data_IF_142778564251
#
_entry.id   IF_142778564251
#
_cell.length_a   1.000
_cell.length_b   1.000
_cell.length_c   1.000
_cell.angle_alpha   90.00
_cell.angle_beta   90.00
_cell.angle_gamma   90.00
#
_symmetry.space_group_name_H-M   'P 1'
#
loop_
_entity.id
_entity.type
_entity.pdbx_description
1 polymer ?
#
# COMPACT_ATOMS: atom_id res chain seq x y z
N UNK A 1 -29.14 32.24 -9.66
CA UNK A 1 -29.87 32.01 -8.60
C UNK A 1 -29.35 30.89 -7.37
N UNK A 2 -28.74 31.17 -6.94
CA UNK A 2 -28.38 30.42 -5.82
C UNK A 2 -28.85 30.01 -4.82
N UNK A 3 -29.96 29.40 -4.77
CA UNK A 3 -30.55 28.76 -3.35
C UNK A 3 -30.00 28.83 -2.80
N UNK A 4 -29.41 29.11 -1.53
CA UNK A 4 -29.41 28.65 -0.19
C UNK A 4 -30.62 27.64 0.48
N UNK A 5 -29.86 26.63 0.94
CA UNK A 5 -30.46 25.46 1.02
C UNK A 5 -31.07 25.75 2.61
N UNK A 6 -31.92 26.50 3.30
CA UNK A 6 -32.01 26.90 4.78
C UNK A 6 -31.74 25.47 5.62
N UNK A 7 -30.64 25.47 6.50
CA UNK A 7 -30.70 24.59 7.00
C UNK A 7 -31.62 24.29 8.35
N UNK A 8 -32.37 23.34 8.40
CA UNK A 8 -33.33 23.07 9.49
C UNK A 8 -33.46 22.56 10.81
N UNK A 9 -33.16 24.02 11.44
CA UNK A 9 -33.01 23.85 12.63
C UNK A 9 -33.99 23.05 13.52
N UNK A 10 -34.03 21.85 14.00
CA UNK A 10 -34.96 20.79 14.25
C UNK A 10 -34.69 19.85 15.06
N UNK A 11 -33.38 19.52 14.71
CA UNK A 11 -32.96 18.06 15.47
C UNK A 11 -32.32 18.16 16.86
N UNK A 12 -32.94 17.20 17.52
CA UNK A 12 -32.56 16.86 19.15
C UNK A 12 -30.84 16.18 18.95
N UNK A 13 -30.54 17.13 19.49
CA UNK A 13 -29.05 16.34 19.58
C UNK A 13 -28.91 15.44 20.92
N UNK A 14 -28.28 14.29 20.82
CA UNK A 14 -28.24 13.40 22.19
C UNK A 14 -26.65 13.69 21.72
N UNK A 15 -26.48 14.12 23.52
CA UNK A 15 -25.16 14.10 23.62
C UNK A 15 -24.77 15.85 23.38
N UNK A 16 -24.46 17.22 23.99
CA UNK A 16 -23.34 18.21 24.00
C UNK A 16 -21.87 17.42 23.57
N UNK A 17 -21.55 17.97 22.90
CA UNK A 17 -19.64 17.69 22.20
C UNK A 17 -19.31 18.14 23.82
N UNK A 18 -18.26 17.19 23.75
CA UNK A 18 -17.38 17.79 25.41
C UNK A 18 -16.30 19.30 24.86
N UNK A 19 -16.53 20.24 26.14
CA UNK A 19 -16.02 21.12 25.41
C UNK A 19 -14.91 21.26 25.17
N UNK A 20 -14.04 21.22 23.88
CA UNK A 20 -12.92 21.31 23.74
C UNK A 20 -11.57 22.45 24.24
N UNK A 21 -10.85 21.68 24.58
CA UNK A 21 -9.50 22.50 25.30
C UNK A 21 -8.94 23.74 24.90
N UNK A 22 -9.08 24.62 25.53
CA UNK A 22 -8.34 25.73 24.94
C UNK A 22 -7.29 25.64 23.99
N UNK A 23 -6.70 26.28 22.91
CA UNK A 23 -5.14 26.69 23.05
C UNK A 23 -4.02 26.56 23.78
N UNK A 24 -3.42 25.73 23.77
CA UNK A 24 -2.49 25.79 24.91
C UNK A 24 -0.91 26.71 24.41
N UNK A 25 -1.01 27.28 23.26
CA UNK A 25 0.07 28.03 22.73
C UNK A 25 0.26 28.04 21.10
N UNK A 26 1.50 28.38 21.09
CA UNK A 26 1.95 28.52 19.43
C UNK A 26 3.06 27.02 19.68
N UNK A 27 3.46 26.18 18.66
CA UNK A 27 4.13 24.91 18.53
C UNK A 27 4.74 25.24 17.42
N UNK A 28 6.21 24.68 17.09
CA UNK A 28 6.53 24.01 16.07
C UNK A 28 5.57 22.84 15.37
N UNK A 29 5.99 22.90 14.01
CA UNK A 29 5.06 22.30 13.49
C UNK A 29 5.44 20.77 13.43
N UNK A 30 6.77 20.49 13.95
CA UNK A 30 7.53 19.36 13.98
C UNK A 30 7.48 18.62 15.43
N UNK A 31 7.09 19.65 16.16
CA UNK A 31 6.92 19.26 17.68
C UNK A 31 6.12 18.59 18.33
N UNK A 32 6.24 17.26 18.91
CA UNK A 32 5.20 16.46 19.18
C UNK A 32 4.29 16.61 19.90
N UNK A 33 2.62 16.77 20.32
CA UNK A 33 1.46 16.77 20.92
C UNK A 33 0.96 15.42 21.88
N UNK A 34 1.06 15.14 22.64
CA UNK A 34 -0.05 14.07 23.38
C UNK A 34 -1.49 14.47 23.36
N UNK A 35 -2.40 13.72 22.48
CA UNK A 35 -3.45 13.38 22.05
C UNK A 35 -4.22 11.83 22.52
N UNK A 36 -5.26 12.08 23.64
CA UNK A 36 -6.26 11.15 23.65
C UNK A 36 -7.23 10.59 22.82
N UNK A 37 -7.71 9.91 22.67
CA UNK A 37 -9.09 9.21 21.87
C UNK A 37 -9.56 7.98 21.98
N UNK A 38 -10.88 7.75 21.81
CA UNK A 38 -11.33 6.61 21.78
C UNK A 38 -11.49 5.68 20.06
N UNK A 39 -11.04 4.91 19.79
CA UNK A 39 -11.11 4.73 17.88
C UNK A 39 -11.84 3.07 18.14
N UNK A 40 -12.60 2.95 17.62
CA UNK A 40 -13.73 1.73 17.24
C UNK A 40 -14.04 1.50 19.13
N UNK A 41 -14.01 1.93 20.10
CA UNK A 41 -14.52 1.27 20.92
C UNK A 41 -12.91 1.19 22.11
N UNK A 42 -11.93 1.32 21.36
CA UNK A 42 -10.65 1.16 22.03
C UNK A 42 -9.69 2.62 22.83
N UNK A 43 -9.67 2.78 23.75
CA UNK A 43 -8.59 4.20 24.14
C UNK A 43 -7.30 4.28 23.16
N UNK A 44 -6.71 5.25 22.73
CA UNK A 44 -5.62 5.53 22.32
C UNK A 44 -4.50 6.62 22.62
N UNK A 45 -3.61 6.38 23.03
CA UNK A 45 -2.76 7.63 23.13
C UNK A 45 -1.81 7.97 22.45
N UNK A 46 -1.77 8.74 21.15
CA UNK A 46 -1.01 9.44 20.65
C UNK A 46 -0.30 10.07 20.46
N UNK A 47 0.79 10.35 20.18
CA UNK A 47 2.23 10.92 20.34
C UNK A 47 2.35 11.86 19.06
N UNK A 48 1.59 12.75 18.59
CA UNK A 48 2.02 13.38 17.03
C UNK A 48 2.05 14.65 16.70
N UNK A 49 2.76 15.10 15.84
CA UNK A 49 2.98 16.36 15.10
C UNK A 49 1.63 17.28 14.85
N UNK A 50 1.33 18.32 15.33
CA UNK A 50 -0.07 19.39 15.30
C UNK A 50 -0.43 19.18 14.06
N UNK A 51 0.09 19.13 13.10
CA UNK A 51 -0.49 19.08 11.41
C UNK A 51 -0.90 17.46 11.02
N UNK A 52 -1.00 16.78 11.74
CA UNK A 52 -1.22 15.35 11.39
C UNK A 52 -2.65 15.43 11.31
N UNK A 53 -3.34 14.97 10.12
CA UNK A 53 -4.71 14.80 10.15
C UNK A 53 -5.54 13.65 11.09
N UNK A 54 -6.20 13.44 11.17
CA UNK A 54 -7.17 12.28 12.03
C UNK A 54 -7.44 11.35 10.67
N UNK A 55 -7.62 11.52 9.38
CA UNK A 55 -7.32 10.37 8.45
C UNK A 55 -5.85 9.83 8.22
N UNK A 56 -4.32 10.90 8.29
CA UNK A 56 -3.15 10.02 8.38
C UNK A 56 -3.05 9.44 10.30
N UNK A 57 -3.59 9.90 10.74
CA UNK A 57 -3.18 9.05 12.13
C UNK A 57 -4.10 7.85 12.45
N UNK A 58 -5.37 7.70 11.80
CA UNK A 58 -5.96 6.58 11.62
C UNK A 58 -5.39 5.44 10.70
N UNK A 59 -4.68 6.01 9.52
CA UNK A 59 -3.95 5.39 8.31
C UNK A 59 -2.54 4.86 8.91
N UNK A 60 -1.90 5.41 9.04
CA UNK A 60 -0.54 5.85 9.37
C UNK A 60 0.08 5.38 10.80
N UNK A 61 -0.56 5.90 11.72
CA UNK A 61 -0.37 5.56 13.16
C UNK A 61 -1.28 4.35 13.96
N UNK A 62 -2.39 4.07 13.68
CA UNK A 62 -3.43 2.91 13.60
C UNK A 62 -3.49 2.06 13.01
N UNK A 63 -3.01 1.77 12.09
CA UNK A 63 -3.26 0.91 10.89
C UNK A 63 -4.84 0.60 10.14
N UNK A 64 -5.63 1.63 11.03
CA UNK A 64 -6.81 1.87 10.01
C UNK A 64 -6.58 2.45 8.48
N UNK A 65 -7.06 1.08 8.04
CA UNK A 65 -6.63 1.91 6.59
C UNK A 65 -7.73 1.70 5.57
N UNK A 66 -8.80 1.26 5.96
CA UNK A 66 -10.14 1.36 5.60
C UNK A 66 -10.92 2.97 5.70
N UNK A 67 -10.23 3.91 6.18
CA UNK A 67 -10.00 5.49 5.60
C UNK A 67 -9.41 5.96 4.53
N UNK A 68 -10.48 6.50 3.60
CA UNK A 68 -9.70 6.91 2.58
C UNK A 68 -9.15 7.65 1.89
N UNK A 69 -7.96 8.14 1.20
CA UNK A 69 -7.64 9.29 1.06
C UNK A 69 -8.00 10.01 -0.41
N UNK A 70 -8.80 10.37 -1.31
CA UNK A 70 -9.01 10.66 -2.72
C UNK A 70 -8.66 12.31 -3.01
N UNK A 71 -9.23 13.22 -2.04
CA UNK A 71 -8.76 14.07 -2.53
C UNK A 71 -7.87 15.60 -1.51
N UNK A 72 -8.11 14.91 -0.11
CA UNK A 72 -7.76 15.74 0.81
C UNK A 72 -7.99 17.28 0.97
N UNK A 73 -9.09 17.25 0.58
CA UNK A 73 -9.13 18.98 0.43
C UNK A 73 -11.04 18.84 0.82
N UNK A 74 -11.52 17.92 1.20
CA UNK A 74 -13.19 17.54 1.82
C UNK A 74 -14.07 17.61 0.97
N UNK A 75 -13.71 17.19 -0.69
CA UNK A 75 -14.93 17.17 -1.55
C UNK A 75 -14.88 15.96 -2.16
N UNK A 76 -14.73 15.07 -1.77
CA UNK A 76 -14.90 13.42 -2.18
C UNK A 76 -15.41 12.51 -1.30
N UNK A 77 -15.53 13.09 -0.14
CA UNK A 77 -16.04 12.30 1.15
C UNK A 77 -15.20 10.88 1.21
N UNK A 78 -14.45 10.68 0.69
CA UNK A 78 -14.02 9.01 0.74
C UNK A 78 -13.39 9.05 2.54
N UNK A 79 -12.93 10.16 2.98
CA UNK A 79 -12.64 10.46 4.15
C UNK A 79 -13.38 10.39 5.39
N UNK A 80 -14.59 10.09 5.03
CA UNK A 80 -15.97 9.87 6.12
C UNK A 80 -15.14 9.24 7.51
N UNK A 81 -15.86 9.85 8.81
CA UNK A 81 -15.39 8.92 9.83
C UNK A 81 -16.23 9.50 10.57
N UNK A 82 -16.87 8.69 11.82
CA UNK A 82 -18.23 9.06 12.75
C UNK A 82 -16.90 9.65 13.70
N UNK A 83 -16.96 11.32 14.26
CA UNK A 83 -16.49 11.91 15.23
C UNK A 83 -17.90 11.88 16.50
N UNK A 84 -17.50 11.93 17.54
CA UNK A 84 -19.15 11.75 18.34
C UNK A 84 -19.92 11.47 18.03
N UNK A 85 -20.28 10.39 17.21
CA UNK A 85 -21.58 9.94 16.23
C UNK A 85 -21.89 10.67 15.18
N UNK A 86 -21.04 12.16 14.55
CA UNK A 86 -21.31 12.66 13.73
C UNK A 86 -20.65 12.23 12.51
N UNK A 87 -20.67 12.78 11.21
CA UNK A 87 -20.16 12.28 9.98
C UNK A 87 -18.90 13.07 9.73
N UNK A 88 -17.55 13.16 9.59
CA UNK A 88 -17.09 14.18 9.55
C UNK A 88 -15.74 13.98 8.57
N UNK A 89 -15.38 14.67 7.75
CA UNK A 89 -14.13 14.91 7.25
C UNK A 89 -12.56 14.53 7.81
N UNK A 90 -12.51 13.34 7.70
CA UNK A 90 -11.32 13.20 8.56
C UNK A 90 -10.34 13.87 7.45
N UNK A 91 -9.99 13.92 7.03
CA UNK A 91 -8.99 15.03 6.43
C UNK A 91 -8.75 16.25 6.22
N UNK A 92 -9.66 16.82 7.16
CA UNK A 92 -10.09 18.46 7.35
C UNK A 92 -10.16 18.69 8.82
N UNK A 93 -9.62 17.57 9.82
CA UNK A 93 -9.29 17.54 11.16
C UNK A 93 -7.87 17.00 11.74
N UNK A 94 -7.43 18.04 12.18
CA UNK A 94 -6.09 17.80 12.63
C UNK A 94 -6.29 16.36 14.06
N UNK A 95 -5.39 15.39 14.61
CA UNK A 95 -5.35 14.66 15.70
C UNK A 95 -5.85 15.44 16.47
N UNK A 96 -4.84 16.26 17.42
CA UNK A 96 -4.93 16.85 18.14
C UNK A 96 -6.28 17.68 18.65
N UNK A 97 -6.85 18.12 17.72
CA UNK A 97 -7.91 18.69 18.09
C UNK A 97 -9.71 17.50 18.31
N UNK A 98 -8.93 16.38 18.35
CA UNK A 98 -9.69 15.19 18.39
C UNK A 98 -9.58 14.74 20.50
N UNK A 99 -9.11 15.46 21.03
CA UNK A 99 -8.97 15.10 22.80
C UNK A 99 -10.47 14.88 22.90
N UNK A 100 -9.83 13.26 24.00
CA UNK A 100 -11.25 12.74 24.41
C UNK A 100 -12.26 12.11 23.48
N UNK A 101 -12.72 12.86 22.05
CA UNK A 101 -13.32 12.25 21.01
C UNK A 101 -13.59 10.53 21.03
N UNK A 102 -14.61 10.18 20.61
CA UNK A 102 -14.91 9.21 20.04
C UNK A 102 -14.83 8.77 18.45
N UNK A 103 -13.91 8.13 18.23
CA UNK A 103 -14.17 8.13 16.58
C UNK A 103 -14.25 6.48 16.05
N UNK A 104 -15.26 6.80 14.99
CA UNK A 104 -15.70 5.30 14.90
C UNK A 104 -15.36 5.23 12.98
N UNK A 105 -14.93 4.06 12.54
CA UNK A 105 -14.16 3.71 11.29
C UNK A 105 -15.27 2.82 10.54
N UNK A 106 -14.77 2.23 9.49
CA UNK A 106 -15.46 1.20 8.70
C UNK A 106 -15.29 -0.04 9.10
N UNK A 107 -14.04 -0.19 10.51
CA UNK A 107 -13.51 -1.34 10.73
C UNK A 107 -13.84 -1.72 12.10
N UNK A 108 -15.12 -0.11 12.52
CA UNK A 108 -15.87 -0.08 13.27
C UNK A 108 -17.00 -0.89 13.39
N UNK A 109 -17.72 -0.90 11.77
CA UNK A 109 -18.93 -0.98 11.79
C UNK A 109 -19.55 -2.62 11.65
N UNK A 110 -18.35 -3.36 11.45
CA UNK A 110 -18.95 -4.76 11.34
C UNK A 110 -17.38 -5.48 10.98
N UNK A 111 -17.94 -6.95 11.26
CA UNK A 111 -16.50 -8.08 10.41
C UNK A 111 -16.97 -8.92 9.61
N UNK A 112 -16.09 -9.80 8.68
CA UNK A 112 -16.19 -10.33 7.67
C UNK A 112 -17.35 -11.59 8.26
N UNK A 113 -17.34 -11.98 9.52
CA UNK A 113 -17.71 -12.75 9.53
C UNK A 113 -19.33 -12.33 10.12
N UNK A 114 -19.64 -11.27 10.81
CA UNK A 114 -20.49 -10.45 11.51
C UNK A 114 -20.57 -9.11 10.56
N UNK A 115 -21.29 -9.07 9.50
CA UNK A 115 -21.30 -7.58 8.67
C UNK A 115 -22.77 -6.93 9.52
N UNK A 116 -22.11 -5.47 9.07
CA UNK A 116 -23.50 -4.57 9.34
C UNK A 116 -24.32 -4.53 8.31
N UNK A 117 -25.67 -4.63 8.20
CA UNK A 117 -26.87 -4.24 7.72
C UNK A 117 -26.43 -3.36 6.12
N UNK A 118 -25.86 -2.76 6.42
CA UNK A 118 -25.49 -1.82 5.34
C UNK A 118 -24.50 -2.50 4.60
N UNK A 119 -23.02 -2.44 5.11
CA UNK A 119 -22.25 -3.59 4.62
C UNK A 119 -22.94 -4.72 3.65
N UNK A 120 -24.06 -5.82 4.09
CA UNK A 120 -24.33 -6.57 3.65
C UNK A 120 -25.36 -5.91 2.90
N UNK A 121 -26.24 -4.79 2.57
CA UNK A 121 -27.08 -4.02 1.74
C UNK A 121 -26.08 -3.60 0.49
N UNK A 122 -24.88 -3.25 0.60
CA UNK A 122 -24.45 -2.95 -0.67
C UNK A 122 -23.57 -4.58 -1.18
N UNK A 123 -23.14 -5.40 -0.79
CA UNK A 123 -22.72 -6.27 -1.63
C UNK A 123 -24.20 -7.16 -2.14
N UNK A 124 -25.07 -7.20 -1.73
CA UNK A 124 -26.59 -7.55 -2.39
C UNK A 124 -26.92 -6.53 -3.30
N UNK A 125 -26.42 -5.39 -3.57
CA UNK A 125 -26.94 -4.57 -4.45
C UNK A 125 -26.21 -3.71 -5.33
N UNK A 126 -24.59 -4.82 -5.13
CA UNK A 126 -23.86 -3.90 -6.11
C UNK A 126 -23.56 -2.90 -5.69
N UNK A 127 -23.58 -2.07 -4.57
CA UNK A 127 -23.44 -0.77 -4.26
C UNK A 127 -22.07 -0.45 -4.30
N UNK A 128 -20.55 -1.46 -4.63
CA UNK A 128 -19.82 -1.23 -4.98
C UNK A 128 -18.80 -2.00 -5.68
N UNK A 129 -17.61 -1.77 -7.00
CA UNK A 129 -16.65 -1.74 -7.62
C UNK A 129 -15.76 -1.95 -6.93
N UNK A 130 -14.63 -0.92 -7.06
CA UNK A 130 -13.62 -0.58 -7.23
C UNK A 130 -13.02 -0.63 -5.25
N UNK A 131 -14.61 -0.54 -4.76
CA UNK A 131 -14.58 -0.22 -3.03
C UNK A 131 -13.60 1.03 -2.63
N UNK A 132 -12.79 1.85 -3.42
CA UNK A 132 -12.61 3.14 -2.55
C UNK A 132 -13.13 3.93 -2.30
N UNK A 133 -14.20 4.26 -2.63
CA UNK A 133 -15.33 4.93 -2.13
C UNK A 133 -16.36 4.59 -1.03
N UNK A 134 -16.28 3.58 -0.61
CA UNK A 134 -17.37 2.70 -0.29
C UNK A 134 -17.55 2.99 1.66
N UNK A 135 -16.16 3.15 2.06
CA UNK A 135 -16.00 2.80 3.37
C UNK A 135 -16.86 4.45 3.81
N UNK A 136 -16.45 5.43 2.50
CA UNK A 136 -17.10 7.15 3.08
C UNK A 136 -18.87 7.04 2.80
N UNK A 137 -19.52 5.88 2.17
CA UNK A 137 -20.82 6.17 1.91
C UNK A 137 -21.64 4.88 3.30
N UNK A 138 -20.68 4.37 3.50
CA UNK A 138 -21.19 3.06 4.49
C UNK A 138 -21.17 3.97 6.08
N UNK A 139 -20.43 4.88 6.19
CA UNK A 139 -20.70 6.07 7.13
C UNK A 139 -21.31 7.04 7.51
N UNK A 140 -21.26 7.91 6.15
CA UNK A 140 -22.45 8.28 5.55
C UNK A 140 -23.88 7.92 5.76
N UNK A 141 -23.93 7.02 5.09
CA UNK A 141 -25.31 6.26 5.23
C UNK A 141 -25.71 6.04 6.92
N UNK A 142 -24.99 5.31 7.54
CA UNK A 142 -25.02 5.47 8.79
C UNK A 142 -25.36 6.51 9.86
N UNK A 143 -24.88 7.49 9.52
CA UNK A 143 -25.24 8.67 10.18
C UNK A 143 -26.41 9.43 9.93
N UNK A 144 -27.08 9.36 7.96
CA UNK A 144 -28.10 9.44 7.96
C UNK A 144 -29.47 8.82 8.48
N UNK A 145 -28.90 7.46 8.21
CA UNK A 145 -30.39 6.69 8.94
C UNK A 145 -30.63 6.57 10.58
N UNK A 146 -29.28 6.65 11.13
CA UNK A 146 -29.25 7.04 12.44
C UNK A 146 -30.36 8.53 12.75
N UNK A 147 -30.07 9.34 12.42
CA UNK A 147 -30.64 10.66 12.46
C UNK A 147 -32.14 10.60 11.66
N UNK A 148 -32.33 9.93 10.74
CA UNK A 148 -33.48 9.85 9.48
C UNK A 148 -33.61 8.57 9.16
N UNK A 149 -34.55 7.75 10.08
CA UNK A 149 -34.49 6.36 9.59
C UNK A 149 -34.99 5.82 8.31
N UNK A 150 -36.51 6.77 8.50
CA UNK A 150 -37.27 6.86 7.22
C UNK A 150 -37.00 8.08 5.98
N UNK A 151 -35.97 8.10 5.91
CA UNK A 151 -35.48 9.17 4.75
C UNK A 151 -36.20 8.69 3.53
N UNK A 152 -36.79 9.12 2.43
CA UNK A 152 -37.72 8.89 1.48
C UNK A 152 -37.00 8.45 0.22
N UNK A 153 -36.62 7.66 -0.51
CA UNK A 153 -35.34 6.86 -1.11
C UNK A 153 -35.37 8.03 -2.22
N UNK A 154 -35.84 9.10 -2.67
CA UNK A 154 -36.18 9.77 -4.13
C UNK A 154 -35.15 10.77 -3.25
N UNK A 155 -35.15 11.01 -1.96
CA UNK A 155 -33.92 11.88 -1.16
C UNK A 155 -32.51 11.75 -0.83
N UNK A 156 -32.34 10.60 -1.21
CA UNK A 156 -31.00 9.66 -0.80
C UNK A 156 -30.21 9.84 -1.58
N UNK A 157 -30.20 10.41 -2.59
CA UNK A 157 -29.08 10.79 -3.60
C UNK A 157 -28.57 12.31 -3.16
N UNK A 158 -29.33 13.20 -2.96
CA UNK A 158 -28.99 14.59 -1.88
C UNK A 158 -28.67 14.51 -0.89
N UNK A 159 -29.17 13.66 0.02
CA UNK A 159 -28.12 13.30 1.13
C UNK A 159 -27.27 12.61 1.44
N UNK A 160 -26.79 11.90 0.40
CA UNK A 160 -25.63 11.50 0.19
C UNK A 160 -24.44 11.83 -0.71
N UNK A 161 -24.71 13.03 -1.30
CA UNK A 161 -24.35 14.03 -2.11
C UNK A 161 -22.80 14.08 -1.88
N UNK A 162 -22.50 13.71 -0.42
CA UNK A 162 -21.38 14.00 0.03
C UNK A 162 -20.34 13.31 -0.35
N UNK A 163 -20.71 12.14 -0.59
CA UNK A 163 -19.43 10.78 -1.46
C UNK A 163 -19.44 10.55 -2.66
N UNK A 164 -18.25 11.19 -3.48
CA UNK A 164 -17.96 10.98 -4.70
C UNK A 164 -18.05 9.02 -4.96
N UNK A 165 -18.67 9.02 -6.23
CA UNK A 165 -18.32 7.55 -6.64
C UNK A 165 -18.20 7.49 -7.72
N UNK A 166 -17.20 7.29 -8.88
CA UNK A 166 -16.41 7.48 -10.23
C UNK A 166 -17.16 5.92 -11.13
N UNK A 167 -17.24 4.79 -10.07
CA UNK A 167 -17.32 3.51 -10.62
C UNK A 167 -19.02 3.08 -10.81
N UNK A 168 -19.84 3.22 -9.87
CA UNK A 168 -21.13 2.49 -9.85
C UNK A 168 -22.49 3.23 -10.60
N UNK A 169 -22.45 4.61 -10.65
CA UNK A 169 -23.24 4.92 -11.29
C UNK A 169 -24.38 5.39 -10.32
N UNK A 170 -23.90 5.23 -8.91
CA UNK A 170 -24.56 5.96 -7.15
C UNK A 170 -26.04 5.00 -7.09
N UNK A 171 -26.48 4.37 -8.33
CA UNK A 171 -28.02 3.64 -8.17
C UNK A 171 -28.01 2.48 -7.42
N UNK A 172 -27.06 1.32 -7.24
CA UNK A 172 -26.56 0.77 -6.41
C UNK A 172 -26.47 0.29 -5.08
N UNK A 173 -26.10 1.69 -4.89
CA UNK A 173 -25.58 2.67 -3.24
C UNK A 173 -26.61 3.29 -3.32
N UNK A 174 -27.89 3.87 -3.63
CA UNK A 174 -29.05 3.83 -3.35
C UNK A 174 -29.66 3.41 -3.00
N UNK A 175 -30.46 2.13 -4.01
CA UNK A 175 -30.83 0.79 -3.47
C UNK A 175 -30.08 0.04 -2.23
N UNK A 176 -29.11 0.27 -2.05
CA UNK A 176 -28.36 -0.95 -0.59
C UNK A 176 -29.39 0.29 0.61
N UNK A 177 -28.94 1.73 0.30
CA UNK A 177 -29.35 2.41 1.71
C UNK A 177 -30.94 2.18 1.82
N UNK A 178 -31.61 2.41 0.91
CA UNK A 178 -33.08 2.28 0.53
C UNK A 178 -33.73 0.98 1.29
N UNK A 179 -32.55 -0.45 0.90
CA UNK A 179 -33.16 -1.50 1.79
C UNK A 179 -33.12 -1.34 3.02
N UNK A 180 -31.92 -0.81 3.80
CA UNK A 180 -31.61 -1.06 4.91
C UNK A 180 -32.51 0.19 5.76
N UNK A 181 -33.17 1.25 5.37
CA UNK A 181 -33.82 2.16 5.56
C UNK A 181 -35.20 1.50 5.76
N UNK A 182 -35.85 0.49 5.08
CA UNK A 182 -36.83 -0.46 4.93
C UNK A 182 -37.19 -1.28 5.99
N UNK A 183 -35.90 -2.22 6.24
CA UNK A 183 -35.26 -2.99 6.98
C UNK A 183 -35.33 -2.91 8.74
N UNK A 184 -35.05 -1.52 8.96
CA UNK A 184 -34.64 -0.42 9.95
C UNK A 184 -35.61 0.64 10.69
N UNK A 185 -37.03 0.54 10.27
CA UNK A 185 -37.66 1.28 9.96
C UNK A 185 -37.71 2.55 11.93
N UNK A 186 -37.29 1.81 12.52
CA UNK A 186 -37.20 2.36 14.27
C UNK A 186 -35.52 2.71 14.23
N UNK A 187 -34.96 2.59 13.73
CA UNK A 187 -33.54 3.17 13.38
C UNK A 187 -32.68 1.63 13.01
N UNK A 188 -31.18 1.80 13.01
CA UNK A 188 -30.58 0.95 12.24
C UNK A 188 -29.37 0.39 13.91
N UNK A 189 -28.87 -0.45 13.56
CA UNK A 189 -28.06 -0.91 15.07
C UNK A 189 -26.87 -0.26 14.80
N UNK A 190 -26.21 0.15 16.10
CA UNK A 190 -25.27 0.27 16.26
C UNK A 190 -23.89 0.03 15.59
N UNK A 191 -22.51 0.44 15.28
CA UNK A 191 -21.26 -0.24 15.05
C UNK A 191 -21.18 -1.23 15.96
N UNK A 192 -21.06 -2.79 15.23
CA UNK A 192 -20.82 -4.04 16.14
C UNK A 192 -19.03 -4.57 15.70
N UNK A 193 -18.67 -3.76 15.97
CA UNK A 193 -17.14 -3.78 16.02
C UNK A 193 -16.08 -2.69 16.76
N UNK A 194 -16.82 -2.42 17.82
CA UNK A 194 -16.30 -1.12 18.95
C UNK A 194 -15.83 -2.30 19.65
N UNK A 195 -15.38 -3.25 20.04
CA UNK A 195 -15.10 -4.38 21.29
C UNK A 195 -13.66 -3.60 21.65
N UNK A 196 -13.26 -3.07 22.81
CA UNK A 196 -11.43 -3.57 22.70
C UNK A 196 -10.77 -4.22 22.98
N UNK A 197 -10.09 -3.40 21.42
CA UNK A 197 -9.00 -4.79 20.90
C UNK A 197 -7.37 -3.25 20.72
N UNK A 198 -6.34 -4.32 20.96
CA UNK A 198 -5.12 -3.74 20.96
C UNK A 198 -4.94 -3.53 19.71
N UNK A 199 -4.77 -1.95 19.31
CA UNK A 199 -4.75 -1.14 18.17
C UNK A 199 -3.62 -1.53 17.60
N UNK A 200 -3.04 -2.26 16.51
CA UNK A 200 -1.61 -2.46 16.31
C UNK A 200 -0.93 -1.22 15.44
N UNK A 201 -0.40 -0.29 16.28
CA UNK A 201 -0.18 1.04 15.33
C UNK A 201 0.99 0.81 14.51
N UNK A 202 1.10 0.95 13.56
CA UNK A 202 2.46 1.58 12.25
C UNK A 202 3.05 2.12 12.79
N UNK A 203 3.95 1.87 13.93
CA UNK A 203 5.42 3.09 14.53
C UNK A 203 6.97 2.36 14.31
N UNK A 204 7.18 3.35 13.86
CA UNK A 204 9.09 3.26 14.42
C UNK A 204 9.42 3.80 14.99
N UNK A 205 9.26 3.33 16.44
CA UNK A 205 10.33 4.06 17.15
C UNK A 205 8.77 4.92 18.06
N UNK A 206 8.92 4.28 19.23
CA UNK A 206 8.08 5.44 19.99
C UNK A 206 6.35 6.17 19.64
N UNK A 207 5.53 5.29 20.87
CA UNK A 207 4.84 6.01 21.15
C UNK A 207 2.92 5.34 20.51
N UNK A 208 2.68 4.44 21.27
CA UNK A 208 1.29 4.11 21.50
C UNK A 208 1.53 3.05 22.38
N UNK A 209 0.99 3.83 23.86
CA UNK A 209 0.78 3.13 25.03
C UNK A 209 -0.67 2.66 24.89
N UNK A 210 -0.48 1.21 25.37
CA UNK A 210 -2.08 0.69 25.52
C UNK A 210 -1.40 1.20 27.11
N UNK A 211 -2.93 1.62 27.94
CA UNK A 211 -2.89 2.26 29.38
C UNK A 211 -2.85 0.40 30.22
N UNK A 212 -2.01 -0.17 30.84
CA UNK A 212 -1.70 -1.00 31.45
C UNK A 212 -0.20 -0.74 32.37
N UNK A 213 -0.89 -0.47 33.86
CA UNK A 213 0.24 -0.06 35.11
C UNK A 213 1.77 -0.50 34.91
N UNK A 214 2.26 0.45 35.49
CA UNK A 214 3.89 0.22 36.09
C UNK A 214 4.94 -0.73 35.81
N UNK A 215 5.94 -0.02 35.41
CA UNK A 215 7.09 -0.18 35.74
C UNK A 215 8.31 0.25 34.91
N UNK A 216 9.41 0.75 35.26
CA UNK A 216 10.11 2.06 34.30
C UNK A 216 11.31 1.31 33.62
N UNK A 217 11.39 2.73 32.47
CA UNK A 217 12.89 3.01 32.01
C UNK A 217 14.05 1.96 31.38
N UNK A 218 13.97 1.67 30.22
CA UNK A 218 15.34 1.29 29.52
C UNK A 218 15.65 1.93 28.33
N UNK A 219 16.83 2.38 28.27
CA UNK A 219 17.51 3.18 26.57
C UNK A 219 17.44 2.11 26.06
N UNK A 220 18.19 2.75 24.76
CA UNK A 220 17.96 3.16 22.88
C UNK A 220 18.06 1.19 23.22
N UNK A 221 16.98 0.79 21.90
CA UNK A 221 17.19 -0.48 21.43
C UNK A 221 18.43 -0.31 19.71
N UNK A 222 19.24 -1.34 20.10
CA UNK A 222 19.93 -1.80 18.86
C UNK A 222 18.92 -1.90 17.53
N UNK A 223 18.95 -1.29 16.01
CA UNK A 223 18.87 -2.06 15.10
C UNK A 223 19.39 -3.67 14.92
N UNK A 224 18.17 -4.29 14.24
CA UNK A 224 18.74 -5.86 14.34
C UNK A 224 19.69 -6.09 13.03
N UNK A 225 21.00 -6.75 13.11
CA UNK A 225 21.86 -6.70 11.92
C UNK A 225 21.61 -8.14 11.15
N UNK A 226 20.25 -8.79 11.07
CA UNK A 226 20.07 -9.64 10.73
C UNK A 226 19.00 -9.33 9.31
N UNK A 227 18.84 -9.67 7.98
CA UNK A 227 17.45 -9.56 7.31
C UNK A 227 17.06 -11.29 6.98
N UNK A 228 15.45 -11.19 7.93
CA UNK A 228 14.82 -11.96 8.24
C UNK A 228 13.64 -11.81 7.02
N UNK A 229 13.55 -12.80 6.04
CA UNK A 229 11.88 -13.12 5.37
C UNK A 229 10.79 -13.55 5.52
N UNK A 230 10.09 -12.39 5.58
CA UNK A 230 8.49 -13.20 5.98
C UNK A 230 8.30 -14.43 6.03
N UNK A 231 7.42 -15.27 6.85
CA UNK A 231 6.57 -16.54 6.61
C UNK A 231 5.38 -16.26 5.71
N UNK A 232 5.65 -17.71 4.72
CA UNK A 232 4.29 -17.08 3.20
C UNK A 232 4.89 -17.01 1.98
N UNK A 233 3.41 -17.06 1.23
CA UNK A 233 3.85 -16.97 0.09
C UNK A 233 4.22 -15.20 -0.22
N UNK A 234 5.08 -15.60 -1.70
CA UNK A 234 5.96 -14.07 -1.31
C UNK A 234 4.67 -12.99 -2.73
N UNK A 235 4.72 -12.10 -2.33
CA UNK A 235 3.84 -10.65 -2.78
C UNK A 235 3.78 -11.27 -4.49
N UNK A 236 5.54 -11.41 -4.88
CA UNK A 236 5.97 -11.23 -6.22
C UNK A 236 6.87 -12.49 -6.06
N UNK A 237 6.65 -13.47 -7.36
CA UNK A 237 7.74 -14.21 -7.50
C UNK A 237 7.96 -13.76 -8.86
N UNK A 238 9.24 -13.73 -9.03
CA UNK A 238 9.62 -13.37 -10.58
C UNK A 238 11.05 -14.53 -10.95
N UNK A 239 10.66 -15.00 -12.31
CA UNK A 239 12.10 -15.85 -12.90
C UNK A 239 12.22 -15.01 -14.36
N UNK A 240 13.08 -14.73 -14.52
CA UNK A 240 14.06 -14.34 -15.94
C UNK A 240 14.83 -14.72 -16.11
N UNK A 241 15.24 -15.55 -17.67
CA UNK A 241 16.63 -15.72 -17.73
C UNK A 241 16.85 -14.90 -19.08
N UNK A 242 18.22 -14.82 -19.37
CA UNK A 242 18.96 -13.62 -20.52
C UNK A 242 20.30 -14.41 -20.91
N UNK A 243 20.27 -13.93 -22.26
CA UNK A 243 21.78 -14.66 -22.84
C UNK A 243 22.35 -13.05 -22.89
N UNK A 244 23.97 -13.23 -22.61
CA UNK A 244 24.81 -12.00 -22.53
C UNK A 244 26.14 -13.05 -23.02
N UNK A 245 26.49 -11.69 -24.12
CA UNK A 245 27.56 -11.88 -25.31
C UNK A 245 29.09 -11.63 -24.31
N UNK A 246 29.54 -12.48 -23.74
CA UNK A 246 30.48 -12.77 -22.42
C UNK A 246 30.53 -14.02 -22.11
N UNK A 247 32.08 -14.10 -21.61
CA UNK A 247 32.41 -15.63 -21.21
C UNK A 247 31.92 -15.87 -20.00
N UNK A 248 31.16 -16.83 -19.32
CA UNK A 248 30.74 -17.57 -17.92
C UNK A 248 31.42 -17.26 -16.97
N UNK A 249 33.10 -16.74 -17.09
CA UNK A 249 33.63 -16.29 -16.01
C UNK A 249 33.74 -15.31 -15.66
N UNK A 250 33.70 -14.29 -17.14
CA UNK A 250 33.88 -12.52 -17.34
C UNK A 250 32.18 -12.13 -16.74
N UNK A 251 31.38 -12.92 -16.74
CA UNK A 251 30.25 -12.28 -15.88
C UNK A 251 30.47 -12.75 -14.78
N UNK A 252 30.82 -14.22 -14.35
CA UNK A 252 30.68 -14.72 -12.76
C UNK A 252 31.78 -13.32 -12.14
N UNK A 253 32.67 -13.33 -12.38
CA UNK A 253 34.03 -12.14 -11.75
C UNK A 253 32.87 -10.80 -11.97
N UNK A 254 31.98 -10.48 -12.81
CA UNK A 254 31.12 -9.28 -12.52
C UNK A 254 30.63 -9.22 -11.20
N UNK A 255 29.41 -10.17 -11.39
CA UNK A 255 28.97 -10.76 -10.06
C UNK A 255 29.48 -10.90 -8.70
N UNK A 256 30.52 -11.33 -8.61
CA UNK A 256 31.56 -11.57 -7.39
C UNK A 256 31.72 -10.14 -7.03
N UNK A 257 31.32 -8.79 -7.83
CA UNK A 257 32.08 -7.79 -7.10
C UNK A 257 30.57 -7.04 -6.87
N UNK A 258 30.34 -7.11 -5.14
CA UNK A 258 28.95 -6.49 -5.15
C UNK A 258 29.04 -5.21 -5.70
N UNK A 259 29.62 -4.43 -5.35
CA UNK A 259 30.44 -2.90 -6.08
C UNK A 259 29.88 -2.75 -7.05
N UNK A 260 30.78 -3.37 -7.98
CA UNK A 260 29.90 -3.60 -9.42
C UNK A 260 28.74 -3.69 -10.41
N UNK A 261 28.56 -4.87 -9.41
CA UNK A 261 27.03 -5.22 -9.64
C UNK A 261 25.57 -4.34 -8.83
N UNK A 262 26.35 -3.42 -8.11
CA UNK A 262 25.08 -2.22 -7.82
C UNK A 262 25.07 -1.60 -8.91
N UNK A 263 26.47 -1.09 -9.79
CA UNK A 263 26.37 -0.25 -10.97
C UNK A 263 25.51 -0.91 -12.00
N UNK A 264 25.52 -1.84 -11.96
CA UNK A 264 24.57 -2.73 -13.01
C UNK A 264 23.26 -2.50 -12.71
N UNK A 265 22.66 -1.93 -11.30
CA UNK A 265 21.18 -2.36 -11.15
C UNK A 265 20.77 -0.56 -11.61
N UNK A 266 19.65 -0.88 -12.28
CA UNK A 266 19.31 0.93 -12.29
C UNK A 266 18.41 1.32 -11.31
N UNK A 267 19.31 2.67 -10.52
CA UNK A 267 19.12 3.54 -9.95
C UNK A 267 19.29 2.54 -8.19
N UNK A 268 20.26 1.71 -8.00
CA UNK A 268 20.89 0.80 -6.85
C UNK A 268 22.06 2.07 -6.46
N UNK A 269 22.25 2.03 -4.98
CA UNK A 269 24.07 2.83 -4.92
C UNK A 269 23.73 2.39 -3.42
N UNK A 270 25.06 1.90 -3.14
CA UNK A 270 25.89 1.34 -1.72
C UNK A 270 26.15 2.95 -1.61
N UNK A 271 25.53 2.21 -0.27
CA UNK A 271 26.03 4.06 0.65
C UNK A 271 27.15 3.57 1.87
N UNK A 272 27.43 2.01 1.88
CA UNK A 272 28.25 1.51 3.11
C UNK A 272 28.27 -0.09 3.09
N UNK A 273 29.58 -0.16 3.17
CA UNK A 273 30.01 -1.76 3.45
C UNK A 273 30.18 -1.95 4.86
N UNK A 274 29.21 -3.26 5.23
CA UNK A 274 29.17 -3.63 6.85
C UNK A 274 30.22 -4.62 7.18
N UNK A 275 31.09 -5.23 5.92
CA UNK A 275 31.79 -6.47 6.64
C UNK A 275 30.96 -7.57 6.25
N UNK A 276 31.35 -8.90 6.05
CA UNK A 276 30.98 -9.90 6.31
C UNK A 276 29.61 -9.90 4.89
N UNK A 277 30.30 -9.39 3.54
CA UNK A 277 29.27 -9.65 2.66
C UNK A 277 27.82 -8.83 3.06
N UNK A 278 28.02 -7.53 3.34
CA UNK A 278 26.89 -7.22 4.02
C UNK A 278 27.09 -5.81 3.62
N UNK A 279 26.15 -4.80 2.63
CA UNK A 279 26.46 -3.88 2.23
C UNK A 279 24.75 -2.74 2.34
N UNK A 280 25.04 -1.70 2.93
CA UNK A 280 23.70 -0.76 3.25
C UNK A 280 23.62 0.03 2.02
N UNK A 281 22.96 0.10 1.08
CA UNK A 281 22.02 0.88 0.43
C UNK A 281 21.03 1.54 0.02
N UNK A 282 20.69 2.43 -0.89
CA UNK A 282 19.63 2.20 -1.52
C UNK A 282 19.05 2.26 -3.38
N UNK A 283 18.01 2.08 -3.26
CA UNK A 283 17.34 1.78 -5.13
C UNK A 283 15.83 2.79 -5.06
N UNK A 284 16.11 3.31 -5.65
CA UNK A 284 15.36 4.42 -6.93
C UNK A 284 14.90 3.65 -8.04
N UNK A 285 13.08 3.59 -7.25
CA UNK A 285 12.47 2.61 -8.48
C UNK A 285 11.27 3.92 -9.08
N UNK A 286 11.69 4.04 -10.27
CA UNK A 286 10.72 5.15 -11.13
C UNK A 286 8.98 3.94 -11.99
N UNK A 287 8.03 4.10 -11.65
CA UNK A 287 6.92 3.55 -11.97
C UNK A 287 5.35 4.40 -12.45
N UNK A 288 5.66 4.82 -13.83
CA UNK A 288 4.89 6.55 -13.77
C UNK A 288 4.85 7.25 -13.37
N UNK A 289 3.92 7.95 -13.38
CA UNK A 289 3.87 8.74 -11.77
C UNK A 289 4.20 8.80 -10.45
N UNK A 290 4.50 7.23 -10.31
CA UNK A 290 4.97 6.88 -8.94
C UNK A 290 6.17 6.82 -8.64
N UNK A 291 7.00 7.51 -7.40
CA UNK A 291 8.54 7.08 -7.38
C UNK A 291 8.79 6.54 -5.82
N UNK A 292 8.99 5.49 -5.86
CA UNK A 292 9.61 4.94 -4.76
C UNK A 292 11.34 4.78 -4.31
N UNK A 293 11.30 5.10 -2.84
CA UNK A 293 13.17 5.03 -3.01
C UNK A 293 13.59 3.85 -1.62
N UNK A 294 13.70 2.73 -1.86
CA UNK A 294 14.11 1.80 -0.74
C UNK A 294 15.61 2.41 -0.15
N UNK A 295 15.61 2.37 1.50
CA UNK A 295 16.62 2.47 1.76
C UNK A 295 16.81 1.59 2.90
N UNK A 296 17.92 0.53 2.76
CA UNK A 296 18.15 -1.06 3.63
C UNK A 296 19.33 -1.72 3.14
N UNK A 297 19.54 -2.94 3.52
CA UNK A 297 20.37 -3.70 3.60
C UNK A 297 20.65 -4.35 2.47
N UNK A 298 21.31 -5.32 1.93
CA UNK A 298 21.85 -6.38 1.51
C UNK A 298 23.06 -7.54 1.56
N UNK A 299 22.95 -8.31 1.98
CA UNK A 299 23.06 -9.72 2.27
C UNK A 299 24.14 -10.64 1.75
N UNK A 300 24.98 -10.63 0.99
CA UNK A 300 24.86 -12.38 -0.32
C UNK A 300 25.37 -13.30 0.61
N UNK A 301 24.61 -14.34 1.09
CA UNK A 301 24.58 -15.25 2.06
C UNK A 301 24.75 -16.77 1.28
N UNK A 302 24.91 -17.03 -0.20
CA UNK A 302 25.73 -17.65 -1.14
C UNK A 302 26.19 -17.23 -2.11
N UNK A 303 27.56 -17.40 -2.25
CA UNK A 303 28.69 -17.25 -3.40
C UNK A 303 29.37 -18.42 -4.17
N UNK A 304 28.86 -19.08 -4.53
CA UNK A 304 29.44 -20.36 -5.06
C UNK A 304 30.27 -20.37 -6.50
N UNK A 305 31.67 -20.07 -6.15
CA UNK A 305 31.99 -19.73 -7.97
C UNK A 305 32.34 -21.39 -9.05
N UNK A 306 31.95 -22.25 -8.36
CA UNK A 306 31.84 -23.65 -9.31
C UNK A 306 30.92 -23.80 -9.97
N UNK A 307 29.38 -23.75 -8.87
CA UNK A 307 28.10 -23.63 -9.21
C UNK A 307 27.78 -22.11 -10.22
N UNK A 308 28.77 -21.48 -9.95
CA UNK A 308 28.10 -20.05 -10.53
C UNK A 308 26.82 -19.71 -9.75
N UNK A 309 26.40 -19.88 -8.58
CA UNK A 309 25.44 -19.39 -7.52
C UNK A 309 25.62 -18.55 -6.81
N UNK A 310 24.58 -17.10 -6.72
CA UNK A 310 24.67 -16.20 -5.98
C UNK A 310 22.99 -16.32 -5.43
N UNK A 311 23.40 -16.02 -4.18
CA UNK A 311 22.08 -15.40 -3.53
C UNK A 311 22.29 -14.56 -2.51
N UNK A 312 21.43 -13.52 -2.37
CA UNK A 312 21.49 -12.35 -1.96
C UNK A 312 20.05 -12.21 -1.08
N UNK A 313 19.96 -11.66 0.04
CA UNK A 313 18.82 -11.33 0.78
C UNK A 313 18.57 -9.70 1.15
N UNK A 314 17.95 -9.17 0.47
CA UNK A 314 17.53 -7.40 0.21
C UNK A 314 16.94 -6.90 1.31
N UNK A 315 16.77 -6.27 2.20
CA UNK A 315 15.64 -5.55 2.64
C UNK A 315 15.79 -3.92 2.77
N UNK A 316 14.36 -3.74 2.50
CA UNK A 316 14.57 -2.04 2.54
C UNK A 316 13.28 -1.67 2.81
N UNK A 317 13.13 0.30 3.47
CA UNK A 317 11.91 0.61 3.45
C UNK A 317 12.15 1.23 2.79
N UNK A 318 11.19 2.30 2.70
CA UNK A 318 10.41 3.11 1.75
C UNK A 318 9.93 4.35 2.67
N UNK A 319 10.97 5.68 2.60
CA UNK A 319 10.04 6.31 3.60
C UNK A 319 8.70 7.05 3.18
N UNK A 320 7.92 6.57 1.81
CA UNK A 320 5.99 6.36 2.27
C UNK A 320 5.59 5.14 2.02
N UNK A 321 6.16 5.23 3.72
CA UNK A 321 5.48 3.92 4.16
C UNK A 321 5.13 2.34 3.44
N UNK A 322 5.98 1.88 2.58
CA UNK A 322 6.25 0.89 2.02
C UNK A 322 7.45 -0.13 2.47
N UNK A 323 7.63 -1.06 2.56
CA UNK A 323 8.63 -2.14 2.69
C UNK A 323 8.79 -3.21 1.51
N UNK A 324 10.18 -3.65 1.43
CA UNK A 324 10.82 -4.83 0.65
C UNK A 324 11.59 -5.79 1.44
N UNK A 325 10.93 -6.64 1.40
CA UNK A 325 12.26 -7.90 2.02
C UNK A 325 12.33 -9.05 0.50
N UNK A 326 13.30 -9.03 0.20
CA UNK A 326 13.67 -10.48 -1.08
C UNK A 326 14.91 -10.99 -1.13
N UNK A 327 14.55 -12.29 -1.52
CA UNK A 327 15.29 -13.46 -1.83
C UNK A 327 15.73 -13.37 -3.22
N UNK A 328 17.30 -13.13 -3.32
CA UNK A 328 17.50 -13.06 -5.36
C UNK A 328 18.33 -14.20 -4.99
N UNK A 329 18.26 -14.69 -6.39
CA UNK A 329 19.12 -16.00 -6.49
C UNK A 329 19.64 -15.93 -7.79
N UNK A 330 20.71 -15.88 -8.60
CA UNK A 330 21.34 -16.17 -10.20
C UNK A 330 21.76 -16.95 -9.87
N UNK A 331 21.89 -17.63 -11.41
CA UNK A 331 22.64 -18.73 -11.51
C UNK A 331 23.30 -18.34 -13.05
N UNK A 332 24.81 -18.81 -13.63
CA UNK A 332 25.42 -18.17 -14.82
C UNK A 332 25.70 -19.42 -15.42
N UNK A 333 25.04 -20.17 -16.49
CA UNK A 333 24.97 -21.38 -17.23
C UNK A 333 25.81 -20.84 -18.58
N UNK A 334 26.22 -21.87 -19.14
CA UNK A 334 27.47 -21.87 -20.26
C UNK A 334 26.31 -22.33 -21.59
N UNK A 335 26.36 -21.36 -22.44
CA UNK A 335 25.62 -21.85 -23.86
C UNK A 335 26.50 -21.32 -24.53
N UNK A 336 27.24 -22.11 -25.47
CA UNK A 336 28.55 -22.27 -25.97
C UNK A 336 29.56 -21.18 -25.46
N UNK A 337 29.63 -19.80 -25.68
CA UNK A 337 30.89 -18.89 -26.41
C UNK A 337 30.26 -18.08 -25.33
N UNK A 338 28.64 -17.93 -25.23
CA UNK A 338 28.24 -16.81 -24.36
C UNK A 338 27.97 -17.69 -23.24
N UNK A 339 26.67 -16.73 -22.20
CA UNK A 339 26.18 -17.08 -20.64
C UNK A 339 25.07 -16.87 -20.80
N UNK A 340 24.37 -18.27 -20.20
CA UNK A 340 23.10 -18.05 -20.09
C UNK A 340 22.67 -17.59 -18.50
N UNK A 341 22.12 -15.85 -17.98
CA UNK A 341 22.02 -15.71 -16.93
C UNK A 341 20.50 -16.37 -16.31
N UNK A 342 19.93 -16.66 -15.23
CA UNK A 342 18.82 -17.07 -15.00
C UNK A 342 18.79 -15.98 -13.75
N UNK A 343 17.93 -15.24 -13.19
CA UNK A 343 17.49 -14.79 -12.12
C UNK A 343 16.00 -14.93 -11.53
N UNK A 344 16.10 -15.74 -10.17
CA UNK A 344 14.82 -15.59 -9.80
C UNK A 344 14.88 -14.13 -8.37
N UNK A 345 13.53 -13.85 -7.99
CA UNK A 345 13.91 -13.09 -7.01
C UNK A 345 11.84 -13.69 -6.59
N UNK A 346 12.23 -14.12 -5.38
CA UNK A 346 11.15 -13.91 -4.00
C UNK A 346 10.82 -12.96 -3.20
N UNK A 347 9.94 -11.83 -4.06
CA UNK A 347 9.56 -10.44 -2.94
C UNK A 347 8.39 -10.40 -2.53
N UNK A 348 8.49 -9.96 -1.32
CA UNK A 348 7.61 -9.78 -0.11
C UNK A 348 7.47 -8.26 -0.03
N UNK A 349 6.43 -7.26 -0.46
CA UNK A 349 5.74 -6.37 -0.24
C UNK A 349 5.34 -6.04 0.67
N UNK A 350 5.33 -4.95 1.75
CA UNK A 350 4.26 -4.80 2.54
C UNK A 350 4.00 -2.87 2.65
N UNK A 351 3.00 -2.73 3.40
CA UNK A 351 2.36 -1.06 3.11
C UNK A 351 1.83 -0.66 2.11
N UNK A 352 2.33 0.57 1.47
CA UNK A 352 1.97 1.52 0.33
C UNK A 352 2.25 0.38 -1.34
N UNK A 353 3.48 0.06 -1.17
CA UNK A 353 4.38 -0.70 -2.35
C UNK A 353 3.29 -2.42 -2.43
N UNK A 354 2.77 -2.98 -1.51
CA UNK A 354 1.75 -4.00 -1.56
C UNK A 354 0.53 -3.93 -2.49
N UNK A 355 0.26 -2.50 -2.86
CA UNK A 355 -0.60 -2.54 -3.78
C UNK A 355 -0.22 -2.11 -5.18
N UNK A 356 0.51 -3.00 -5.26
CA UNK A 356 1.25 -3.19 -6.73
C UNK A 356 0.85 -4.97 -7.36
N UNK A 357 -0.22 -4.57 -7.67
CA UNK A 357 -0.38 -6.23 -7.93
C UNK A 357 1.01 -6.66 -8.78
N UNK A 358 0.40 -7.95 -9.30
CA UNK A 358 1.53 -8.98 -9.93
C UNK A 358 1.88 -8.87 -10.82
N UNK A 359 1.07 -8.15 -11.63
CA UNK A 359 0.52 -7.83 -13.35
C UNK A 359 1.90 -7.16 -13.56
N UNK A 360 1.82 -5.97 -12.46
CA UNK A 360 2.15 -4.22 -12.59
C UNK A 360 4.26 -4.91 -12.31
N UNK A 361 4.35 -5.73 -11.11
CA UNK A 361 5.49 -6.40 -10.59
C UNK A 361 6.37 -7.14 -11.93
N UNK A 362 5.95 -7.75 -12.69
CA UNK A 362 5.90 -8.74 -13.34
C UNK A 362 6.74 -7.44 -14.65
N UNK A 363 6.33 -6.68 -15.15
CA UNK A 363 6.49 -6.01 -16.27
C UNK A 363 7.53 -5.11 -15.76
N UNK A 364 7.83 -4.34 -14.41
CA UNK A 364 8.87 -3.44 -14.04
C UNK A 364 10.25 -4.60 -13.86
N UNK A 365 9.95 -5.59 -13.30
CA UNK A 365 11.36 -6.48 -13.03
C UNK A 365 11.45 -7.18 -14.43
N UNK A 366 10.53 -7.24 -15.12
CA UNK A 366 11.32 -7.28 -16.36
C UNK A 366 12.48 -6.42 -17.10
N UNK A 367 11.78 -5.15 -16.88
CA UNK A 367 12.33 -3.79 -17.58
C UNK A 367 13.71 -4.10 -16.84
N UNK A 368 13.32 -3.78 -15.70
CA UNK A 368 14.56 -3.92 -14.25
C UNK A 368 15.74 -4.93 -14.77
N UNK A 369 15.38 -6.36 -15.15
CA UNK A 369 16.39 -7.32 -15.76
C UNK A 369 16.70 -6.95 -17.10
N UNK A 370 16.11 -6.79 -17.64
CA UNK A 370 16.80 -6.42 -19.41
C UNK A 370 18.06 -4.99 -19.25
N UNK A 371 18.01 -4.07 -18.30
CA UNK A 371 18.83 -3.12 -18.01
C UNK A 371 19.95 -3.67 -17.88
N UNK A 372 19.51 -4.22 -16.16
CA UNK A 372 20.66 -5.22 -15.62
C UNK A 372 21.66 -6.11 -16.33
N UNK A 373 21.08 -7.01 -17.33
CA UNK A 373 22.13 -7.61 -18.22
C UNK A 373 22.93 -7.54 -18.72
N UNK A 374 21.97 -6.04 -20.02
CA UNK A 374 22.56 -5.12 -20.73
C UNK A 374 23.83 -4.39 -20.05
N UNK A 375 23.33 -4.18 -18.79
CA UNK A 375 25.07 -3.39 -18.19
C UNK A 375 25.88 -4.52 -17.33
N UNK A 376 25.71 -5.86 -17.39
CA UNK A 376 26.08 -6.88 -16.91
C UNK A 376 27.04 -7.10 -17.91
N UNK A 377 26.39 -7.58 -19.10
CA UNK A 377 27.19 -7.54 -20.79
C UNK A 377 28.17 -6.52 -20.65
N UNK A 378 27.94 -5.18 -20.88
CA UNK A 378 28.50 -4.00 -21.07
C UNK A 378 30.26 -3.94 -19.61
N UNK A 379 29.58 -4.43 -18.27
CA UNK A 379 31.18 -4.72 -17.19
C UNK A 379 32.20 -6.07 -17.21
N UNK A 380 30.89 -6.82 -18.45
CA UNK A 380 31.63 -8.43 -18.49
C UNK A 380 32.69 -8.32 -19.84
N UNK A 381 32.34 -7.33 -20.36
CA UNK A 381 32.90 -7.39 -21.97
C UNK A 381 34.05 -6.09 -21.79
N UNK A 382 34.34 -5.53 -20.00
CA UNK A 382 35.55 -4.44 -19.89
C UNK A 382 35.37 -3.18 -20.80
N UNK A 383 33.97 -3.24 -21.67
CA UNK A 383 33.86 -1.49 -22.01
C UNK A 383 33.19 -0.73 -21.07
N UNK A 384 34.15 0.47 -20.90
CA UNK A 384 33.28 1.17 -19.59
C UNK A 384 31.95 2.00 -20.22
N UNK A 385 31.06 1.40 -19.63
CA UNK A 385 29.64 1.67 -20.05
C UNK A 385 29.09 3.14 -19.60
N UNK A 386 29.40 4.11 -20.25
CA UNK A 386 28.54 5.21 -20.20
C UNK A 386 27.01 4.82 -19.44
N UNK A 387 26.70 4.69 -18.41
CA UNK A 387 25.54 4.60 -18.24
C UNK A 387 24.68 6.23 -17.77
N UNK A 388 24.72 6.59 -19.09
CA UNK A 388 23.74 8.24 -18.65
C UNK A 388 22.29 8.14 -18.32
N UNK A 389 22.08 8.07 -17.30
CA UNK A 389 20.57 8.25 -16.46
C UNK A 389 19.54 8.50 -17.28
N UNK A 390 18.86 7.52 -17.70
CA UNK A 390 17.67 8.31 -18.98
C UNK A 390 16.90 7.07 -17.92
N UNK A 391 15.51 8.03 -17.24
CA UNK A 391 14.16 7.28 -17.13
C UNK A 391 13.29 6.57 -17.83
N UNK A 392 12.83 5.72 -17.79
CA UNK A 392 12.01 5.07 -19.02
C UNK A 392 11.33 6.04 -19.65
N UNK A 393 11.20 6.18 -21.01
CA UNK A 393 10.51 6.80 -21.64
C UNK A 393 9.23 6.16 -22.10
N UNK A 394 7.91 6.80 -21.92
CA UNK A 394 6.59 6.12 -22.08
C UNK A 394 6.75 5.22 -23.56
N UNK A 395 7.33 6.09 -23.98
CA UNK A 395 7.41 5.63 -25.75
C UNK A 395 7.78 4.10 -26.00
N UNK A 396 9.18 3.57 -25.09
CA UNK A 396 9.59 2.34 -25.13
C UNK A 396 8.78 1.46 -24.31
N UNK A 397 7.74 1.58 -23.30
CA UNK A 397 6.94 0.80 -22.60
C UNK A 397 5.90 0.47 -23.44
N UNK A 398 5.01 1.67 -24.39
CA UNK A 398 4.22 1.22 -25.24
C UNK A 398 5.04 0.26 -26.43
N UNK A 399 5.71 0.61 -26.94
CA UNK A 399 6.64 -0.31 -28.44
C UNK A 399 6.81 -1.48 -27.68
N UNK A 400 6.87 -1.62 -26.66
CA UNK A 400 7.79 -2.96 -25.71
C UNK A 400 6.20 -3.53 -25.23
N UNK A 401 5.35 -3.54 -25.11
CA UNK A 401 4.15 -4.12 -24.86
C UNK A 401 3.86 -4.35 -26.25
N UNK A 402 3.44 -3.22 -27.13
CA UNK A 402 2.93 -3.70 -28.41
C UNK A 402 3.59 -5.11 -29.20
N UNK A 403 5.14 -5.34 -29.12
CA UNK A 403 6.25 -5.92 -29.39
C UNK A 403 5.89 -7.75 -28.61
N UNK A 404 5.33 -7.25 -27.39
CA UNK A 404 5.05 -8.79 -27.00
C UNK A 404 3.69 -9.37 -26.59
N UNK A 405 2.53 -8.08 -27.04
CA UNK A 405 1.24 -8.37 -27.80
C UNK A 405 1.50 -9.27 -29.25
N UNK A 406 2.48 -8.84 -30.32
CA UNK A 406 2.05 -9.19 -31.49
C UNK A 406 3.54 -10.78 -31.30
N UNK A 407 4.64 -10.93 -30.14
CA UNK A 407 4.70 -12.33 -30.42
C UNK A 407 3.79 -13.24 -29.42
N UNK A 408 2.99 -12.83 -28.48
CA UNK A 408 2.02 -13.53 -28.07
C UNK A 408 0.62 -14.13 -29.17
N UNK A 409 0.53 -13.23 -29.73
CA UNK A 409 -0.39 -13.44 -30.76
C UNK A 409 0.50 -14.58 -32.27
N UNK A 410 1.87 -14.07 -33.13
CA UNK A 410 2.28 -14.99 -33.06
C UNK A 410 2.71 -16.92 -32.91
N UNK A 411 2.71 -16.68 -31.39
CA UNK A 411 3.05 -17.90 -30.43
C UNK A 411 1.72 -18.60 -30.81
N UNK A 412 0.37 -18.14 -30.29
CA UNK A 412 -0.99 -19.01 -31.32
C UNK A 412 -1.16 -18.90 -32.44
N UNK A 413 -0.69 -18.16 -33.40
CA UNK A 413 -0.72 -19.08 -34.93
C UNK A 413 -0.14 -19.86 -35.23
N UNK A 414 0.95 -19.75 -34.39
CA UNK A 414 1.75 -20.96 -35.02
C UNK A 414 1.36 -22.85 -34.01
N UNK A 415 1.19 -22.35 -33.17
CA UNK A 415 0.55 -23.61 -32.29
C UNK A 415 -0.69 -24.09 -32.90
N UNK A 416 -1.83 -23.53 -33.79
CA UNK A 416 -2.48 -23.81 -34.82
C UNK A 416 -2.05 -24.37 -36.20
N UNK A 417 -0.95 -24.53 -36.64
CA UNK A 417 -0.80 -24.79 -37.68
C UNK A 417 0.21 -26.15 -37.41
N UNK A 418 0.26 -26.36 -37.02
CA UNK A 418 1.24 -27.94 -36.73
C UNK A 418 -0.06 -29.03 -36.68
N UNK A 419 0.17 -29.97 -37.50
CA UNK A 419 -0.95 -31.09 -38.01
C UNK A 419 -0.31 -32.13 -36.57
N UNK A 420 -1.52 -32.75 -35.77
CA UNK A 420 -1.39 -33.40 -34.84
C UNK A 420 -0.97 -34.73 -35.93
N UNK A 421 0.19 -35.47 -36.25
CA UNK A 421 0.58 -36.74 -36.41
C UNK A 421 -0.13 -37.92 -35.18
N UNK A 422 -1.25 -38.54 -35.51
CA UNK A 422 -1.67 -39.63 -35.35
C UNK A 422 -0.51 -40.89 -34.96
N UNK A 423 0.20 -41.13 -33.81
CA UNK A 423 0.85 -43.02 -34.10
C UNK A 423 -0.67 -43.68 -33.63
N UNK A 424 -1.13 -44.32 -34.76
CA UNK A 424 -1.47 -46.19 -34.32
C UNK A 424 -1.39 -46.83 -35.44
N UNK A 425 -0.67 -48.21 -35.97
CA UNK A 425 -1.08 -49.24 -36.29
C UNK A 425 -0.87 -49.14 -37.61
#
# INVERSE_FOLDING_TARGET
MTARIPRQDGRARNSAPSPRPAPTGLVAADSRVAVQLTVNGTPVDLHVPPRLTLADALRDRLGLTGTHLGCEHGVCGMCTVLVDGEAARACLLFACQLQDADVVTVEGLGRPDDLHPLQEAFSRRHGLQCGFCTPGFLLSAYDLLTLSPDTPEDKLPEELSGVLCRCTGYRGIVEAVADVSRACPDGIPGPGNCAPRTLLGRLPGNGVRTAAKDSPSSAPADEPDEIRLPPGEPTVAVEISTDVDASPRDVWNVLDDAPLVATCLPGAELTDTLGGDRYRGRARVSLGPVRLQFVGLAHVVERDADSRRLRVLAAGDDPGGGSVRADIRVCVDEDGWTSRITATADVFLAGRVAQFGRSLADDVSAVLFEQFSAALGDAASGTPGTARQQAPSALRMVLSALRRRLARVRRRITSHLTPRRSSER
#
